data_IF_215171177560
#
_entry.id   IF_215171177560
#
_cell.length_a   1.000
_cell.length_b   1.000
_cell.length_c   1.000
_cell.angle_alpha   90.00
_cell.angle_beta   90.00
_cell.angle_gamma   90.00
#
_symmetry.space_group_name_H-M   'P 1'
#
loop_
_entity.id
_entity.type
_entity.pdbx_description
1 polymer ?
#
# COMPACT_ATOMS: atom_id res chain seq x y z
N UNK A 1 -18.34 11.38 -44.57
CA UNK A 1 -17.67 10.64 -44.01
C UNK A 1 -18.22 10.41 -42.06
N UNK A 2 -19.09 10.24 -41.87
CA UNK A 2 -19.23 10.05 -39.96
C UNK A 2 -18.05 8.72 -39.67
N UNK A 3 -17.53 9.18 -38.59
CA UNK A 3 -16.31 8.61 -37.81
C UNK A 3 -17.47 8.06 -37.20
N UNK A 4 -17.54 6.49 -36.99
CA UNK A 4 -18.35 6.42 -36.43
C UNK A 4 -17.50 5.95 -34.58
N UNK A 5 -18.61 6.35 -33.58
CA UNK A 5 -17.88 7.01 -32.29
C UNK A 5 -17.14 5.39 -32.12
N UNK A 6 -15.95 5.35 -31.86
CA UNK A 6 -15.18 4.37 -31.23
C UNK A 6 -15.27 3.66 -30.47
N UNK A 7 -15.02 1.92 -30.93
CA UNK A 7 -15.84 1.36 -30.21
C UNK A 7 -15.19 0.83 -28.52
N UNK A 8 -13.59 0.94 -28.65
CA UNK A 8 -12.79 2.32 -27.93
C UNK A 8 -13.43 1.72 -26.22
N UNK A 9 -13.95 3.36 -25.99
CA UNK A 9 -14.11 3.29 -24.33
C UNK A 9 -14.57 2.34 -23.87
N UNK A 10 -15.76 1.42 -24.22
CA UNK A 10 -16.43 -0.06 -24.10
C UNK A 10 -15.52 -0.90 -24.36
N UNK A 11 -14.51 -1.43 -24.84
CA UNK A 11 -13.77 -2.31 -24.75
C UNK A 11 -12.46 -1.88 -23.74
N UNK A 12 -11.89 -1.03 -23.28
CA UNK A 12 -11.29 -0.86 -22.39
C UNK A 12 -11.34 -0.98 -21.09
N UNK A 13 -12.39 -1.46 -20.16
CA UNK A 13 -12.47 -1.99 -19.29
C UNK A 13 -12.37 -3.11 -19.06
N UNK A 14 -12.28 -4.02 -19.98
CA UNK A 14 -12.09 -5.04 -20.76
C UNK A 14 -11.12 -5.74 -20.62
N UNK A 15 -10.48 -5.16 -21.51
CA UNK A 15 -9.08 -4.95 -22.04
C UNK A 15 -7.52 -4.93 -21.22
N UNK A 16 -7.86 -3.66 -20.21
CA UNK A 16 -7.16 -3.23 -19.88
C UNK A 16 -6.40 -3.95 -18.68
N UNK A 17 -7.24 -4.63 -18.06
CA UNK A 17 -6.28 -5.84 -16.92
C UNK A 17 -5.90 -6.74 -17.22
N UNK A 18 -5.94 -6.91 -18.91
CA UNK A 18 -4.84 -7.84 -19.63
C UNK A 18 -3.83 -7.39 -20.49
N UNK A 19 -3.79 -5.99 -19.82
CA UNK A 19 -2.26 -5.18 -20.91
C UNK A 19 -1.67 -5.36 -19.41
N UNK A 20 -0.03 -5.50 -20.13
CA UNK A 20 0.75 -4.63 -19.47
C UNK A 20 0.89 -3.33 -19.37
N UNK A 21 2.21 -2.60 -18.39
CA UNK A 21 2.18 -1.45 -17.98
C UNK A 21 2.89 -0.92 -19.38
N UNK A 22 3.90 -1.58 -20.07
CA UNK A 22 4.49 -1.25 -21.52
C UNK A 22 3.40 -1.32 -22.47
N UNK A 23 2.20 -1.93 -22.56
CA UNK A 23 1.84 -1.57 -23.82
C UNK A 23 0.33 -0.41 -23.85
N UNK A 24 -0.31 -0.46 -22.41
CA UNK A 24 -0.65 0.72 -22.02
C UNK A 24 -0.13 2.19 -22.38
N UNK A 25 1.21 2.15 -22.04
CA UNK A 25 2.19 3.39 -22.54
C UNK A 25 2.47 3.49 -23.65
N UNK A 26 2.72 2.51 -24.50
CA UNK A 26 3.27 2.74 -25.73
C UNK A 26 1.72 2.78 -26.55
N UNK A 27 0.67 2.28 -26.49
CA UNK A 27 -0.74 2.66 -26.90
C UNK A 27 -0.95 4.13 -26.78
N UNK A 28 -0.76 5.09 -25.24
CA UNK A 28 -1.07 6.34 -25.49
C UNK A 28 -0.23 7.38 -26.13
N UNK A 29 0.91 6.90 -25.94
CA UNK A 29 2.11 7.37 -27.14
C UNK A 29 1.94 7.66 -28.69
N UNK A 30 1.75 5.86 -28.60
CA UNK A 30 1.19 6.30 -30.15
C UNK A 30 -0.20 6.53 -31.04
N UNK A 31 -0.76 6.36 -30.04
CA UNK A 31 -2.18 7.22 -30.74
C UNK A 31 -3.38 8.08 -29.62
N UNK A 32 -2.56 9.10 -30.21
CA UNK A 32 -3.10 10.44 -29.32
C UNK A 32 -4.65 10.76 -29.00
N UNK A 33 -5.56 10.27 -30.00
CA UNK A 33 -6.99 10.29 -29.97
C UNK A 33 -7.96 8.76 -29.19
N UNK A 34 -6.68 7.98 -28.69
CA UNK A 34 -7.19 6.88 -27.58
C UNK A 34 -6.78 7.09 -26.08
N UNK A 35 -5.49 8.22 -26.00
CA UNK A 35 -4.95 8.65 -24.90
C UNK A 35 -6.11 8.97 -23.63
N UNK A 36 -6.85 9.93 -23.88
CA UNK A 36 -7.87 10.16 -23.13
C UNK A 36 -8.13 9.43 -22.66
N UNK A 37 -9.08 8.37 -23.69
CA UNK A 37 -9.76 7.46 -22.99
C UNK A 37 -9.41 6.38 -22.14
N UNK A 38 -8.04 5.90 -22.49
CA UNK A 38 -7.39 5.12 -21.80
C UNK A 38 -7.05 5.60 -20.42
N UNK A 39 -6.32 7.37 -20.27
CA UNK A 39 -6.24 7.20 -19.18
C UNK A 39 -7.21 7.36 -18.30
N UNK A 40 -8.54 7.68 -18.55
CA UNK A 40 -9.99 7.61 -18.15
C UNK A 40 -9.97 6.57 -17.47
N UNK A 41 -9.98 5.83 -18.30
CA UNK A 41 -9.69 4.05 -17.66
C UNK A 41 -9.19 3.59 -16.81
N UNK A 42 -7.89 4.16 -16.36
CA UNK A 42 -7.15 3.73 -15.74
C UNK A 42 -7.38 4.56 -14.53
N UNK A 43 -7.97 5.64 -14.69
CA UNK A 43 -8.03 6.60 -13.45
C UNK A 43 -9.34 5.79 -13.05
N UNK A 44 -10.57 5.46 -13.44
CA UNK A 44 -11.80 4.79 -13.00
C UNK A 44 -11.56 3.48 -12.22
N UNK A 45 -10.45 3.03 -12.92
CA UNK A 45 -10.36 1.29 -12.10
C UNK A 45 -8.98 1.30 -11.32
N UNK A 46 -8.24 2.15 -11.25
CA UNK A 46 -6.68 2.07 -10.15
C UNK A 46 -7.03 3.62 -9.07
N UNK A 47 -7.43 4.76 -9.69
CA UNK A 47 -7.53 5.87 -8.74
C UNK A 47 -8.95 6.65 -8.23
N UNK A 48 -10.05 5.47 -9.11
CA UNK A 48 -11.79 6.00 -8.61
C UNK A 48 -12.08 4.87 -7.31
N UNK A 49 -13.56 5.16 -7.25
CA UNK A 49 -13.93 4.80 -6.44
C UNK A 49 -14.19 2.89 -6.73
N UNK A 50 -13.17 2.32 -6.70
CA UNK A 50 -13.26 0.94 -7.35
C UNK A 50 -12.36 -0.41 -6.43
N UNK A 51 -13.44 -1.33 -6.23
CA UNK A 51 -12.85 -1.98 -5.28
C UNK A 51 -11.19 -2.75 -5.55
N UNK A 52 -10.43 -2.25 -6.83
CA UNK A 52 -9.58 -2.63 -7.78
C UNK A 52 -8.52 -1.00 -7.38
N UNK A 53 -9.16 -0.09 -6.85
CA UNK A 53 -8.33 1.04 -6.90
C UNK A 53 -7.36 0.59 -5.51
N UNK A 54 -5.99 1.94 -5.34
CA UNK A 54 -5.44 1.89 -4.83
C UNK A 54 -5.79 2.48 -3.11
N UNK A 55 -6.88 3.40 -2.91
CA UNK A 55 -7.09 3.52 -1.86
C UNK A 55 -7.76 2.48 -1.56
N UNK A 56 -8.63 1.53 -1.88
CA UNK A 56 -9.34 0.13 -1.13
C UNK A 56 -8.28 -0.76 -1.14
N UNK A 57 -7.08 -1.05 -2.03
CA UNK A 57 -6.66 -1.64 -1.33
C UNK A 57 -5.45 -1.24 -0.38
N UNK A 58 -5.04 0.01 -0.03
CA UNK A 58 -4.46 0.16 1.30
C UNK A 58 -5.66 0.61 2.19
N UNK A 59 -6.49 0.20 2.20
CA UNK A 59 -7.67 0.28 3.24
C UNK A 59 -6.77 -1.55 3.97
N UNK A 60 -7.72 -2.39 2.65
CA UNK A 60 -7.56 -3.22 3.22
C UNK A 60 -6.06 -3.62 3.91
N UNK A 61 -5.06 -3.15 3.23
CA UNK A 61 -3.64 -3.65 4.10
C UNK A 61 -3.53 -3.10 5.55
N UNK A 62 -4.44 -1.83 5.65
CA UNK A 62 -4.63 -1.11 7.08
C UNK A 62 -5.10 -2.03 7.57
N UNK A 63 -6.18 -2.76 7.54
CA UNK A 63 -6.97 -3.68 8.39
C UNK A 63 -6.13 -5.01 8.63
N UNK A 64 -5.07 -5.46 7.88
CA UNK A 64 -4.14 -6.72 7.90
C UNK A 64 -2.88 -5.98 8.65
N UNK A 65 -2.74 -4.63 8.75
CA UNK A 65 -1.63 -3.97 9.69
C UNK A 65 -2.04 -4.04 11.14
N UNK A 66 -3.19 -3.83 11.33
CA UNK A 66 -4.29 -4.04 13.00
C UNK A 66 -4.01 -5.34 13.20
N UNK A 67 -4.51 -6.44 12.25
CA UNK A 67 -3.99 -7.88 12.51
C UNK A 67 -2.65 -8.10 13.30
N UNK A 68 -1.61 -7.79 12.35
CA UNK A 68 -0.12 -7.74 12.59
C UNK A 68 -0.34 -7.08 14.29
N UNK A 69 -0.80 -5.96 13.95
CA UNK A 69 -0.12 -5.03 15.43
C UNK A 69 -1.00 -6.02 16.89
N UNK A 70 -2.11 -6.44 16.70
CA UNK A 70 -3.16 -7.00 17.53
C UNK A 70 -1.93 -8.65 17.54
N UNK A 71 -1.93 -9.13 16.56
CA UNK A 71 -0.71 -10.46 16.85
C UNK A 71 1.08 -10.33 18.14
N UNK A 72 1.18 -8.76 17.53
CA UNK A 72 2.75 -8.37 18.14
C UNK A 72 1.94 -8.01 19.75
N UNK A 73 1.07 -7.38 19.80
CA UNK A 73 0.60 -7.00 21.56
C UNK A 73 0.56 -8.14 21.82
N UNK A 74 -0.17 -9.09 21.51
CA UNK A 74 -0.06 -10.86 22.20
C UNK A 74 1.32 -11.31 22.55
N UNK A 75 2.14 -11.33 22.36
CA UNK A 75 3.32 -11.68 22.67
C UNK A 75 3.99 -13.40 22.67
N UNK A 76 2.85 -13.72 22.57
CA UNK A 76 3.32 -15.60 21.91
C UNK A 76 4.14 -15.72 21.05
N UNK A 77 5.25 -16.52 21.05
CA UNK A 77 6.01 -16.52 20.21
C UNK A 77 4.96 -17.66 18.72
N UNK A 78 4.25 -18.18 18.21
CA UNK A 78 3.66 -18.04 17.43
C UNK A 78 3.41 -17.08 16.35
N UNK A 79 2.66 -16.35 17.46
CA UNK A 79 1.74 -14.93 16.72
C UNK A 79 2.70 -14.00 16.42
N UNK A 80 4.49 -13.50 17.02
CA UNK A 80 4.98 -12.96 16.89
C UNK A 80 5.98 -13.43 15.36
N UNK A 81 6.11 -14.35 15.35
CA UNK A 81 6.42 -15.13 13.78
C UNK A 81 5.59 -14.74 12.62
N UNK A 82 4.14 -14.98 13.01
CA UNK A 82 2.88 -15.02 12.12
C UNK A 82 3.15 -13.25 11.64
N UNK A 83 3.15 -12.60 12.83
CA UNK A 83 3.63 -10.63 12.75
C UNK A 83 4.22 -10.56 11.67
N UNK A 84 5.52 -11.05 11.87
CA UNK A 84 7.02 -10.85 11.16
C UNK A 84 6.31 -11.44 9.58
N UNK A 85 6.19 -12.66 9.51
CA UNK A 85 6.22 -12.43 8.14
C UNK A 85 4.91 -11.49 7.75
N UNK A 86 3.84 -11.14 8.05
CA UNK A 86 2.92 -10.47 7.83
C UNK A 86 3.54 -8.73 7.44
N UNK A 87 4.29 -8.30 8.30
CA UNK A 87 4.71 -7.13 7.73
C UNK A 87 5.50 -7.41 6.37
N UNK A 88 6.46 -8.42 6.29
CA UNK A 88 7.23 -8.42 5.12
C UNK A 88 6.01 -8.47 3.66
N UNK A 89 5.36 -9.43 4.04
CA UNK A 89 4.05 -9.35 2.97
C UNK A 89 3.57 -7.67 2.81
N UNK A 90 2.98 -6.74 4.02
CA UNK A 90 2.77 -5.63 4.11
C UNK A 90 4.16 -4.63 3.42
N UNK A 91 5.02 -5.21 3.46
CA UNK A 91 6.03 -4.19 2.85
C UNK A 91 6.07 -4.57 1.45
N UNK A 92 6.13 -5.52 0.96
CA UNK A 92 6.28 -6.11 -0.69
C UNK A 92 4.55 -5.60 -1.17
N UNK A 93 3.80 -5.56 -0.45
CA UNK A 93 3.00 -4.86 -1.01
C UNK A 93 2.49 -3.38 -1.00
N UNK A 94 2.62 -2.63 -0.21
CA UNK A 94 3.19 -1.24 -0.26
C UNK A 94 4.17 -0.86 -1.36
N UNK A 95 5.12 -1.42 -1.23
CA UNK A 95 5.95 -1.02 -2.64
C UNK A 95 5.44 -1.37 -4.00
N UNK A 96 4.84 -2.99 -4.48
CA UNK A 96 4.23 -2.61 -5.37
C UNK A 96 2.84 -1.87 -5.39
N UNK A 97 2.08 -1.38 -4.76
CA UNK A 97 1.24 -0.32 -5.13
C UNK A 97 2.17 0.65 -4.69
N UNK A 98 3.26 1.42 -4.67
CA UNK A 98 3.54 3.04 -4.96
C UNK A 98 4.65 2.85 -6.03
N UNK A 99 5.22 1.70 -6.74
CA UNK A 99 5.51 1.88 -7.82
C UNK A 99 4.31 1.97 -9.14
N UNK A 100 3.12 1.73 -8.68
CA UNK A 100 2.09 1.68 -9.55
C UNK A 100 1.73 3.03 -9.49
N UNK A 101 1.85 3.84 -8.82
CA UNK A 101 1.30 5.04 -8.48
C UNK A 101 2.49 5.89 -9.45
N UNK A 102 3.64 5.58 -9.10
CA UNK A 102 4.76 6.44 -9.99
C UNK A 102 4.60 5.95 -11.74
N UNK A 103 4.12 4.62 -12.22
CA UNK A 103 3.52 4.26 -13.73
C UNK A 103 2.23 5.57 -13.76
N UNK A 104 1.24 5.31 -12.60
CA UNK A 104 0.16 6.67 -13.14
C UNK A 104 0.52 7.39 -13.14
N UNK A 105 1.76 8.25 -12.57
CA UNK A 105 2.70 9.51 -12.58
C UNK A 105 2.79 9.94 -14.13
N UNK A 106 3.87 8.82 -14.22
CA UNK A 106 4.83 8.85 -15.76
C UNK A 106 3.67 9.02 -16.52
N UNK A 107 2.82 8.59 -16.72
CA UNK A 107 1.58 8.22 -17.91
C UNK A 107 0.80 9.54 -17.66
N UNK A 108 0.32 10.47 -16.47
CA UNK A 108 -0.60 11.77 -16.45
C UNK A 108 0.93 12.67 -17.04
N UNK A 109 2.21 12.73 -16.68
CA UNK A 109 2.89 13.56 -17.02
C UNK A 109 3.37 13.74 -18.52
N UNK A 110 2.97 12.57 -19.02
CA UNK A 110 3.17 12.20 -20.73
C UNK A 110 1.66 12.80 -21.72
N UNK A 111 1.26 12.05 -21.12
CA UNK A 111 -0.63 12.01 -21.74
C UNK A 111 -1.33 12.85 -21.44
N UNK A 112 -1.48 13.69 -20.24
CA UNK A 112 -2.42 14.13 -19.11
C UNK A 112 -3.09 15.48 -19.67
N UNK A 113 -2.48 15.81 -20.57
CA UNK A 113 -3.24 16.89 -21.17
C UNK A 113 -4.34 16.85 -22.09
N UNK A 114 -4.07 15.26 -22.29
CA UNK A 114 -5.30 14.71 -23.42
C UNK A 114 -6.63 14.51 -22.52
N UNK A 115 -6.44 14.98 -21.44
CA UNK A 115 -7.74 15.17 -20.47
C UNK A 115 -8.27 16.51 -20.04
N UNK A 116 -7.69 17.33 -20.25
CA UNK A 116 -7.97 18.98 -20.22
C UNK A 116 -9.10 18.69 -18.99
N UNK A 117 -9.67 19.88 -18.75
CA UNK A 117 -10.46 19.96 -17.68
C UNK A 117 -10.70 18.71 -16.78
N UNK A 118 -10.49 16.92 -17.26
CA UNK A 118 -10.51 16.13 -16.44
C UNK A 118 -9.25 15.80 -15.67
N UNK A 119 -7.97 16.36 -15.97
CA UNK A 119 -6.84 16.50 -15.44
C UNK A 119 -6.56 16.62 -13.79
N UNK A 120 -7.45 17.94 -13.43
CA UNK A 120 -7.08 17.85 -11.70
C UNK A 120 -7.83 17.14 -11.10
N UNK A 121 -9.12 16.38 -10.98
CA UNK A 121 -9.58 15.34 -10.45
C UNK A 121 -8.37 14.17 -10.50
N UNK A 122 -8.49 13.70 -11.93
CA UNK A 122 -7.54 12.40 -11.62
C UNK A 122 -6.05 12.56 -11.18
N UNK A 123 -5.95 14.06 -11.07
CA UNK A 123 -4.47 14.17 -10.96
C UNK A 123 -4.30 14.36 -9.25
N UNK A 124 -5.49 14.76 -8.72
CA UNK A 124 -5.97 14.97 -7.07
C UNK A 124 -6.16 13.39 -6.62
N UNK A 125 -7.06 12.44 -7.02
CA UNK A 125 -6.97 11.17 -7.05
C UNK A 125 -5.40 10.22 -7.08
N UNK A 126 -4.83 10.66 -7.72
CA UNK A 126 -3.05 10.15 -8.07
C UNK A 126 -2.82 10.71 -6.30
N UNK A 127 -2.54 12.06 -6.36
CA UNK A 127 -2.29 12.49 -5.05
C UNK A 127 -2.82 12.26 -3.91
N UNK A 128 -3.97 11.77 -3.69
CA UNK A 128 -4.53 11.36 -2.49
C UNK A 128 -4.33 9.65 -2.75
N UNK A 129 -4.24 9.19 -3.14
CA UNK A 129 -3.59 8.24 -3.30
C UNK A 129 -1.90 7.72 -2.98
N UNK A 130 -1.26 8.38 -3.10
CA UNK A 130 0.21 8.47 -2.73
C UNK A 130 0.05 9.00 -1.18
N UNK A 131 -0.73 9.89 -0.59
CA UNK A 131 -0.47 10.40 0.48
C UNK A 131 -0.79 9.47 1.72
N UNK A 132 -2.48 8.57 1.42
CA UNK A 132 -2.78 7.65 1.80
C UNK A 132 -1.56 6.19 2.24
N UNK A 133 -0.69 5.95 0.55
CA UNK A 133 0.38 5.33 1.00
C UNK A 133 1.57 5.41 1.64
N UNK A 134 1.98 6.37 1.62
CA UNK A 134 2.67 6.89 2.64
C UNK A 134 2.41 7.19 3.64
N UNK A 135 1.30 7.60 4.50
CA UNK A 135 1.10 7.40 5.87
C UNK A 135 0.79 5.90 6.23
N UNK A 136 0.65 4.90 5.08
CA UNK A 136 0.44 3.49 5.51
C UNK A 136 2.02 3.01 6.20
N UNK A 137 2.89 3.55 5.09
CA UNK A 137 4.00 2.82 4.89
C UNK A 137 5.28 3.58 6.20
N UNK A 138 4.94 4.71 6.71
CA UNK A 138 5.34 5.53 8.09
C UNK A 138 4.56 4.01 9.41
N UNK A 139 3.64 3.98 9.15
CA UNK A 139 2.69 3.30 10.00
C UNK A 139 3.60 1.71 10.14
N UNK A 140 3.97 0.96 8.81
CA UNK A 140 4.42 -0.07 8.62
C UNK A 140 5.97 -0.47 9.38
N UNK A 141 6.92 0.70 9.05
CA UNK A 141 7.73 1.26 9.32
C UNK A 141 8.12 1.10 11.18
N UNK A 142 7.44 1.59 11.37
CA UNK A 142 6.88 1.96 12.95
C UNK A 142 6.46 0.77 13.82
N UNK A 143 5.72 -0.01 13.27
CA UNK A 143 5.39 -1.28 13.74
C UNK A 143 6.39 -2.02 13.20
N UNK A 144 7.03 -2.33 12.49
CA UNK A 144 8.52 -3.18 12.60
C UNK A 144 9.56 -2.55 13.17
N UNK A 145 9.64 -1.12 13.35
CA UNK A 145 10.87 -1.08 14.44
C UNK A 145 10.69 -1.60 15.79
N UNK A 146 9.19 -1.51 16.10
CA UNK A 146 8.63 -1.87 17.59
C UNK A 146 8.97 -3.11 17.57
N UNK A 147 8.88 -3.93 16.86
CA UNK A 147 9.20 -5.58 16.18
C UNK A 147 10.81 -5.43 17.05
N UNK A 148 11.52 -4.51 16.07
CA UNK A 148 12.95 -5.33 15.95
C UNK A 148 13.54 -4.56 17.62
N UNK A 149 13.15 -3.67 18.27
CA UNK A 149 12.98 -2.56 19.30
C UNK A 149 12.55 -3.69 21.16
N UNK A 150 11.90 -4.75 20.63
CA UNK A 150 11.23 -5.27 21.82
C UNK A 150 12.41 -6.49 22.57
N UNK A 151 12.41 -6.73 23.82
CA UNK A 151 13.45 -7.41 24.87
C UNK A 151 13.10 -8.80 24.05
N UNK A 152 14.12 -10.11 23.97
CA UNK A 152 14.31 -10.74 23.55
C UNK A 152 12.74 -11.73 24.54
N UNK A 153 12.57 -12.65 23.38
CA UNK A 153 11.53 -13.52 23.97
C UNK A 153 12.01 -14.45 25.06
N UNK A 154 12.06 -14.08 26.33
CA UNK A 154 12.37 -14.65 27.70
C UNK A 154 12.61 -14.45 28.86
N UNK A 155 12.87 -12.59 28.75
CA UNK A 155 12.36 -12.07 30.20
C UNK A 155 10.96 -11.65 30.58
N UNK A 156 10.52 -12.73 31.35
CA UNK A 156 9.64 -12.80 31.99
C UNK A 156 9.61 -11.95 33.25
N UNK A 157 8.46 -10.57 33.34
CA UNK A 157 8.74 -10.43 34.31
C UNK A 157 8.49 -11.05 35.98
N UNK A 158 8.26 -12.22 36.19
CA UNK A 158 8.84 -12.96 37.25
C UNK A 158 10.26 -13.43 36.84
N UNK A 159 10.68 -13.25 36.34
CA UNK A 159 12.21 -13.28 36.58
C UNK A 159 13.00 -12.00 37.53
N UNK A 160 12.46 -10.89 36.97
CA UNK A 160 12.20 -9.70 37.18
C UNK A 160 12.85 -9.43 38.85
N UNK A 161 11.67 -10.37 39.72
CA UNK A 161 11.68 -10.29 40.97
C UNK A 161 12.52 -11.16 42.44
N UNK A 162 12.91 -12.18 41.06
CA UNK A 162 13.76 -13.27 42.19
C UNK A 162 15.35 -12.52 42.41
N UNK A 163 15.56 -11.42 41.65
CA UNK A 163 16.70 -10.82 42.13
C UNK A 163 16.78 -9.36 43.25
N UNK A 164 15.45 -9.15 43.88
CA UNK A 164 15.48 -8.84 45.08
C UNK A 164 15.20 -9.59 46.22
N UNK A 165 15.21 -10.85 46.34
CA UNK A 165 15.88 -11.31 47.74
C UNK A 165 16.66 -11.94 48.09
N UNK A 166 17.88 -10.95 48.65
CA UNK A 166 19.19 -11.07 49.19
C UNK A 166 19.89 -9.99 50.09
N UNK A 167 19.32 -9.85 51.24
CA UNK A 167 19.72 -9.15 52.17
C UNK A 167 18.63 -9.90 53.81
N UNK A 168 19.10 -10.57 54.31
CA UNK A 168 18.70 -11.06 56.23
C UNK A 168 19.92 -10.56 55.86
N UNK A 169 19.86 -8.98 57.37
CA UNK A 169 20.44 -8.62 58.11
C UNK A 169 21.03 -10.18 59.33
N UNK A 170 22.20 -10.83 59.33
CA UNK A 170 22.73 -11.17 60.67
C UNK A 170 23.09 -10.12 61.75
N UNK A 171 22.34 -9.79 62.99
CA UNK A 171 22.42 -8.67 64.09
C UNK A 171 23.17 -10.03 64.93
N UNK A 172 24.22 -10.16 65.12
CA UNK A 172 25.25 -10.50 66.15
C UNK A 172 25.27 -9.33 67.04
N UNK A 173 24.51 -9.33 68.26
CA UNK A 173 25.00 -9.16 69.47
C UNK A 173 24.05 -9.69 70.94
#
# INVERSE_FOLDING_TARGET
>A
MECQPSALPQLLPQVLPMMEWSDIRRTCLAQKHCSRSLVQAVHQRYLGKMPTSVRARVQRLGQRLSGAQAAQARGAPEALASAAVEITVLQQCTRILGENCEKYADLLERVGFTLGDDLEPVSDALLESLEQLQSFADALARLKSAAESGPPPGISCRARREGATGGYPSDDD
#
